data_IF_817510342948
#
_entry.id   IF_817510342948
#
_cell.length_a   1.000
_cell.length_b   1.000
_cell.length_c   1.000
_cell.angle_alpha   90.00
_cell.angle_beta   90.00
_cell.angle_gamma   90.00
#
_symmetry.space_group_name_H-M   'P 1'
#
loop_
_entity.id
_entity.type
_entity.pdbx_description
1 polymer ?
#
# COMPACT_ATOMS: atom_id res chain seq x y z
N UNK A 1 -5.63 -6.30 9.09
CA UNK A 1 -6.48 -5.32 10.08
C UNK A 1 -7.32 -6.84 10.83
N UNK A 2 -7.48 -6.45 12.09
CA UNK A 2 -8.59 -7.46 12.91
C UNK A 2 -10.31 -7.30 12.18
N UNK A 3 -10.87 -7.93 12.73
CA UNK A 3 -12.52 -7.85 12.47
C UNK A 3 -13.42 -6.20 13.59
N UNK A 4 -12.47 -6.21 14.71
CA UNK A 4 -12.86 -5.12 15.32
C UNK A 4 -12.83 -3.78 14.62
N UNK A 5 -11.14 -3.99 14.51
CA UNK A 5 -10.33 -2.76 13.64
C UNK A 5 -11.41 -2.62 12.09
N UNK A 6 -11.92 -3.91 11.31
CA UNK A 6 -12.82 -3.19 10.24
C UNK A 6 -14.65 -2.94 10.85
N UNK A 7 -14.68 -3.08 11.74
CA UNK A 7 -15.95 -2.69 12.28
C UNK A 7 -15.79 -0.82 12.00
N UNK A 8 -14.58 -1.02 13.38
CA UNK A 8 -14.87 0.61 13.74
C UNK A 8 -14.58 1.55 12.24
N UNK A 9 -13.64 1.00 11.01
CA UNK A 9 -13.54 1.40 9.81
C UNK A 9 -14.39 2.03 9.34
N UNK A 10 -15.69 0.60 9.26
CA UNK A 10 -17.12 0.66 8.70
C UNK A 10 -17.78 1.65 9.23
N UNK A 11 -17.68 2.11 10.60
CA UNK A 11 -18.33 2.78 11.13
C UNK A 11 -18.46 4.47 10.99
N UNK A 12 -16.77 4.48 10.99
CA UNK A 12 -16.51 5.56 10.44
C UNK A 12 -16.45 6.37 9.22
N UNK A 13 -16.28 4.98 7.99
CA UNK A 13 -16.45 5.50 6.96
C UNK A 13 -18.29 5.59 6.71
N UNK A 14 -19.10 5.37 7.41
CA UNK A 14 -20.03 5.08 7.26
C UNK A 14 -20.61 6.90 7.80
N UNK A 15 -20.67 7.44 8.61
CA UNK A 15 -19.74 8.36 9.32
C UNK A 15 -20.32 10.01 8.38
N UNK A 16 -19.62 9.30 7.17
CA UNK A 16 -18.87 10.19 5.97
C UNK A 16 -19.66 10.18 4.87
N UNK A 17 -19.96 9.06 4.71
CA UNK A 17 -21.00 8.66 3.56
C UNK A 17 -21.92 7.36 3.88
N UNK A 18 -22.98 8.01 3.95
CA UNK A 18 -24.18 6.76 4.25
C UNK A 18 -24.62 6.10 3.73
N UNK A 19 -23.89 5.67 2.10
CA UNK A 19 -24.06 4.76 0.89
C UNK A 19 -23.57 3.90 1.34
N UNK A 20 -22.33 3.65 2.27
CA UNK A 20 -21.57 3.02 2.36
C UNK A 20 -22.70 1.92 4.15
N UNK A 21 -23.11 0.56 3.71
CA UNK A 21 -23.27 0.05 4.43
C UNK A 21 -23.19 -0.60 5.79
N UNK A 22 -23.43 -0.61 6.81
CA UNK A 22 -23.05 -0.95 8.34
C UNK A 22 -24.13 -2.31 8.64
N UNK A 23 -23.79 -3.18 8.36
CA UNK A 23 -24.51 -4.49 8.29
C UNK A 23 -23.49 -5.31 8.61
N UNK A 24 -23.75 -6.49 9.36
CA UNK A 24 -22.44 -7.62 9.61
C UNK A 24 -22.22 -8.35 8.20
N UNK A 25 -22.95 -8.46 7.40
CA UNK A 25 -22.38 -9.37 5.46
C UNK A 25 -21.22 -8.11 5.12
N UNK A 26 -21.55 -6.49 5.23
CA UNK A 26 -20.61 -5.74 4.94
C UNK A 26 -19.70 -6.01 5.75
N UNK A 27 -19.23 -6.22 7.49
CA UNK A 27 -18.34 -5.99 8.37
C UNK A 27 -17.46 -7.22 7.50
N UNK A 28 -17.84 -8.56 7.31
CA UNK A 28 -17.56 -9.85 6.93
C UNK A 28 -16.72 -9.30 5.35
N UNK A 29 -17.29 -8.81 4.78
CA UNK A 29 -17.12 -8.56 2.95
C UNK A 29 -15.69 -7.58 3.04
N UNK A 30 -15.81 -6.46 4.06
CA UNK A 30 -14.61 -5.54 4.25
C UNK A 30 -13.75 -6.09 4.93
N UNK A 31 -13.42 -7.07 6.34
CA UNK A 31 -13.10 -7.78 7.06
C UNK A 31 -12.03 -8.84 6.34
N UNK A 32 -12.97 -9.22 5.01
CA UNK A 32 -12.05 -10.20 4.13
C UNK A 32 -10.91 -9.68 3.13
N UNK A 33 -11.73 -8.61 2.49
CA UNK A 33 -10.98 -7.70 1.54
C UNK A 33 -9.49 -6.68 2.40
N UNK A 34 -9.80 -6.83 3.38
CA UNK A 34 -8.42 -6.10 4.53
C UNK A 34 -7.64 -7.10 5.25
N UNK A 35 -8.01 -8.44 4.74
CA UNK A 35 -6.90 -9.46 5.92
C UNK A 35 -6.02 -8.73 6.22
N UNK A 36 -5.12 -8.54 4.89
CA UNK A 36 -3.58 -8.09 4.58
C UNK A 36 -3.17 -6.97 4.71
N UNK A 37 -3.75 -5.90 5.06
CA UNK A 37 -3.89 -4.59 5.03
C UNK A 37 -3.54 -3.88 6.55
N UNK A 38 -3.14 -2.80 6.76
CA UNK A 38 -3.05 -2.25 8.38
C UNK A 38 -3.87 -1.36 8.19
N UNK A 39 -4.13 -0.91 9.12
CA UNK A 39 -5.62 0.12 9.87
C UNK A 39 -5.18 1.48 9.32
N UNK A 40 -4.09 1.70 9.27
CA UNK A 40 -3.75 3.09 9.00
C UNK A 40 -3.64 3.30 7.46
N UNK A 41 -3.20 2.26 6.83
CA UNK A 41 -2.99 2.15 5.53
C UNK A 41 -4.36 2.51 4.75
N UNK A 42 -5.27 1.19 5.56
CA UNK A 42 -6.76 0.89 4.88
C UNK A 42 -7.28 2.53 5.25
N UNK A 43 -7.07 3.42 6.20
CA UNK A 43 -8.07 4.69 6.52
C UNK A 43 -7.26 6.40 5.50
N UNK A 44 -6.20 5.79 4.97
CA UNK A 44 -5.44 6.52 3.69
C UNK A 44 -6.27 6.12 2.55
N UNK A 45 -6.60 4.78 2.07
CA UNK A 45 -6.90 4.71 1.33
C UNK A 45 -8.67 5.28 0.90
N UNK A 46 -9.23 5.21 2.08
CA UNK A 46 -10.38 5.71 1.65
C UNK A 46 -10.62 7.40 1.78
N UNK A 47 -9.77 8.21 2.13
CA UNK A 47 -9.73 9.37 2.17
C UNK A 47 -9.23 9.54 0.76
N UNK A 48 -8.05 8.85 0.18
CA UNK A 48 -7.79 9.26 -1.26
C UNK A 48 -8.90 8.74 -2.21
N UNK A 49 -9.29 7.60 -1.87
CA UNK A 49 -10.45 7.44 -2.95
C UNK A 49 -11.77 8.78 -2.81
N UNK A 50 -11.94 9.35 -1.93
CA UNK A 50 -13.30 9.91 -1.76
C UNK A 50 -12.05 11.79 -2.04
N UNK A 51 -11.04 11.53 -2.22
CA UNK A 51 -10.46 12.80 -2.72
C UNK A 51 -10.30 12.95 -4.30
N UNK A 52 -10.53 11.31 -4.91
CA UNK A 52 -10.72 11.14 -6.58
C UNK A 52 -11.61 10.92 -6.69
N UNK A 53 -12.85 10.18 -5.93
CA UNK A 53 -13.80 10.32 -6.56
C UNK A 53 -15.08 10.30 -5.46
N UNK A 54 -15.34 11.55 -5.76
CA UNK A 54 -16.40 12.24 -4.48
C UNK A 54 -17.82 11.61 -4.68
N UNK A 55 -18.22 11.27 -6.07
CA UNK A 55 -19.57 10.55 -6.62
C UNK A 55 -19.01 9.22 -5.85
N UNK A 56 -18.69 8.32 -5.77
CA UNK A 56 -18.84 7.04 -6.19
C UNK A 56 -18.12 6.23 -4.22
N UNK A 57 -19.59 6.08 -3.78
CA UNK A 57 -19.46 5.16 -2.66
C UNK A 57 -18.07 4.17 -2.37
N UNK A 58 -17.35 4.23 -1.16
CA UNK A 58 -16.28 3.56 -1.09
C UNK A 58 -17.02 2.05 -1.11
N UNK A 59 -16.19 1.06 -1.50
CA UNK A 59 -16.26 -0.68 -1.80
C UNK A 59 -14.82 -1.14 -1.66
N UNK A 60 -15.29 -2.24 -1.16
CA UNK A 60 -14.64 -3.27 -0.50
C UNK A 60 -12.83 -3.23 -1.48
N UNK A 61 -13.63 -3.70 -2.81
CA UNK A 61 -12.11 -4.00 -3.91
C UNK A 61 -11.76 -2.50 -4.08
N UNK A 62 -12.42 -1.60 -3.94
CA UNK A 62 -11.95 -0.47 -4.59
C UNK A 62 -10.41 0.14 -3.72
N UNK A 63 -11.05 -0.18 -2.51
CA UNK A 63 -10.32 0.44 -0.87
C UNK A 63 -9.21 0.05 -1.12
N UNK A 64 -9.51 -1.82 -1.58
CA UNK A 64 -8.20 -2.92 -0.44
C UNK A 64 -7.20 -2.83 -2.15
N UNK A 65 -7.86 -2.55 -3.55
CA UNK A 65 -6.79 -2.37 -4.29
C UNK A 65 -5.84 -1.22 -4.12
N UNK A 66 -6.69 0.18 -4.18
CA UNK A 66 -5.74 1.47 -3.42
C UNK A 66 -4.88 1.45 -1.87
N UNK A 67 -5.38 0.74 -0.89
CA UNK A 67 -4.58 0.24 0.13
C UNK A 67 -3.59 -0.70 -0.16
N UNK A 68 -3.47 -1.69 -1.40
CA UNK A 68 -2.18 -2.60 -1.59
C UNK A 68 -1.45 -2.02 -2.23
N UNK A 69 -1.62 -0.03 -3.30
CA UNK A 69 -0.91 0.00 -3.87
C UNK A 69 0.15 0.95 -3.11
N UNK A 70 -0.75 1.74 -1.88
CA UNK A 70 0.07 2.31 -0.89
C UNK A 70 1.01 2.08 0.15
N UNK A 71 1.00 0.79 0.34
CA UNK A 71 1.91 -0.51 0.75
C UNK A 71 2.84 -0.81 0.21
N UNK A 72 2.08 -1.08 -1.14
CA UNK A 72 3.36 -1.32 -2.17
C UNK A 72 4.53 -0.47 -2.54
N UNK A 73 4.06 0.96 -2.36
CA UNK A 73 4.66 2.05 -2.90
C UNK A 73 5.60 2.47 -1.38
N UNK A 74 5.14 2.51 -0.14
CA UNK A 74 5.76 2.52 1.06
C UNK A 74 6.49 1.64 1.43
N UNK A 75 6.54 0.41 0.89
CA UNK A 75 7.54 -1.06 1.01
C UNK A 75 8.63 -0.67 0.21
N UNK A 76 8.54 -0.64 -1.36
CA UNK A 76 9.31 0.03 -2.13
C UNK A 76 10.10 1.67 -2.00
N UNK A 77 9.70 2.33 -0.87
CA UNK A 77 10.54 3.73 -0.30
C UNK A 77 11.45 3.33 0.76
N UNK A 78 11.17 2.59 1.11
CA UNK A 78 11.69 2.10 2.37
C UNK A 78 12.64 0.51 2.04
N UNK A 79 11.97 0.27 1.33
CA UNK A 79 13.83 -1.09 0.54
C UNK A 79 14.25 0.00 0.17
N UNK A 80 14.30 1.13 -0.60
CA UNK A 80 15.03 2.21 -1.86
C UNK A 80 16.35 2.95 -0.60
N UNK A 81 15.38 3.19 0.81
CA UNK A 81 15.90 3.56 1.65
C UNK A 81 17.01 2.64 2.34
N UNK A 82 16.88 1.40 2.86
CA UNK A 82 17.87 0.91 3.37
C UNK A 82 18.04 -0.39 2.42
N UNK A 83 18.61 0.16 1.23
CA UNK A 83 19.06 -0.50 0.50
C UNK A 83 20.81 -0.18 0.23
N UNK A 84 21.41 -0.86 0.42
CA UNK A 84 23.11 -0.68 0.36
C UNK A 84 23.59 -0.10 -1.02
N UNK A 85 24.88 0.74 -1.04
CA UNK A 85 25.24 0.96 -2.16
C UNK A 85 24.77 -0.50 -3.52
N UNK A 86 23.83 -0.13 -4.24
CA UNK A 86 24.07 -1.03 -6.00
C UNK A 86 25.23 -1.02 -6.39
N UNK A 87 26.07 -1.88 -6.38
CA UNK A 87 27.33 -1.60 -7.59
C UNK A 87 26.67 -2.24 -8.26
N UNK A 88 26.63 -0.84 -9.23
CA UNK A 88 26.21 -1.23 -10.53
C UNK A 88 26.75 -1.77 -11.54
N UNK A 89 28.05 -2.36 -11.48
CA UNK A 89 28.69 -3.68 -12.17
C UNK A 89 29.63 -3.79 -11.18
N UNK A 90 29.53 -5.20 -10.53
CA UNK A 90 30.42 -6.07 -9.31
C UNK A 90 31.39 -6.70 -10.34
N UNK A 91 31.77 -6.82 -11.68
CA UNK A 91 32.48 -7.03 -11.84
C UNK A 91 32.64 -6.25 -13.53
N UNK A 92 32.94 -4.85 -13.26
CA UNK A 92 33.46 -3.87 -14.55
C UNK A 92 34.65 -5.23 -15.32
N UNK A 93 35.16 -4.36 -16.36
CA UNK A 93 36.87 -4.84 -16.86
C UNK A 93 37.59 -4.23 -16.13
N UNK A 94 37.62 -3.29 -15.76
CA UNK A 94 38.62 -2.42 -14.90
C UNK A 94 38.78 -3.13 -13.69
N UNK A 95 37.54 -3.88 -13.26
CA UNK A 95 38.26 -4.42 -11.87
C UNK A 95 38.39 -5.99 -11.91
N UNK A 96 38.67 -6.70 -13.12
CA UNK A 96 39.02 -7.47 -13.73
C UNK A 96 40.20 -7.68 -14.34
N UNK A 97 40.67 -6.41 -15.06
CA UNK A 97 42.12 -6.11 -15.42
C UNK A 97 42.30 -4.66 -14.83
N UNK A 98 42.93 -4.60 -13.77
CA UNK A 98 43.67 -3.53 -13.28
C UNK A 98 45.00 -3.10 -13.91
N UNK A 99 45.59 -4.13 -14.20
CA UNK A 99 46.85 -3.68 -14.72
C UNK A 99 47.26 -3.01 -15.95
N UNK A 100 46.14 -3.57 -17.06
CA UNK A 100 45.96 -3.19 -18.15
C UNK A 100 45.16 -1.58 -18.15
N UNK A 101 44.26 -0.98 -17.52
CA UNK A 101 43.70 -0.33 -17.03
C UNK A 101 44.98 0.85 -16.65
N UNK A 102 46.06 0.52 -16.61
CA UNK A 102 47.05 1.57 -15.54
C UNK A 102 47.60 1.49 -16.68
N UNK A 103 48.35 1.07 -17.50
CA UNK A 103 48.86 1.24 -18.64
C UNK A 103 48.49 2.24 -20.10
N UNK A 104 46.92 2.47 -19.88
CA UNK A 104 46.15 3.50 -20.64
C UNK A 104 46.46 4.62 -19.95
#
# INVERSE_FOLDING_TARGET
MDHKQTIAMLTWINQVDPRVMLNEASAETWAYAMRNIPSDVAKQAVLEHYKAHENIAASPGAISKRAANIKNSRDAKTSAITAGPIVKHPNSWRSRNPEEWDRL
#
